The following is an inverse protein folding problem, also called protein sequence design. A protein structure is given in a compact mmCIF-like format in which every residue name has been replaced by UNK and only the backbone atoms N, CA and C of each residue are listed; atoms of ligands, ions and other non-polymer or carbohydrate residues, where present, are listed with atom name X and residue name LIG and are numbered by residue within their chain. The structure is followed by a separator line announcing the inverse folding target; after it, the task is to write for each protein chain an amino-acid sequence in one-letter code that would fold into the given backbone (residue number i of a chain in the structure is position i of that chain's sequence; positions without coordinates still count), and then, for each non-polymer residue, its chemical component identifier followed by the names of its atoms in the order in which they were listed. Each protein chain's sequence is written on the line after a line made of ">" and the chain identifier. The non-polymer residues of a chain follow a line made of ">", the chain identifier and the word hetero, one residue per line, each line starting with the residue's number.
data_IF_609280813247
#
_entry.id   IF_609280813247
#
_cell.length_a   1.000
_cell.length_b   1.000
_cell.length_c   1.000
_cell.angle_alpha   90.00
_cell.angle_beta   90.00
_cell.angle_gamma   90.00
#
_symmetry.space_group_name_H-M   'P 1'
#
loop_
_entity.id
_entity.type
_entity.pdbx_description
1 polymer ?
#
# COMPACT_ATOMS: atom_id res chain seq x y z
N UNK A 1 12.05 -9.37 -42.44
CA UNK A 1 12.42 -8.87 -41.27
C UNK A 1 12.20 -9.70 -39.94
N UNK A 2 12.60 -10.55 -39.05
CA UNK A 2 11.84 -10.90 -38.58
C UNK A 2 11.85 -9.77 -37.07
N UNK A 3 10.28 -10.14 -37.02
CA UNK A 3 9.75 -8.56 -35.71
C UNK A 3 10.60 -9.35 -34.47
N UNK A 4 11.66 -8.95 -34.04
CA UNK A 4 11.92 -8.91 -32.05
C UNK A 4 10.90 -8.81 -31.23
N UNK A 5 10.34 -9.84 -30.55
CA UNK A 5 9.24 -9.39 -29.80
C UNK A 5 10.29 -9.39 -28.77
N UNK A 6 10.00 -7.86 -27.84
CA UNK A 6 10.65 -7.21 -26.51
C UNK A 6 10.30 -8.19 -25.61
N UNK A 7 10.97 -8.73 -25.04
CA UNK A 7 10.79 -9.39 -23.10
C UNK A 7 9.70 -8.77 -22.69
N UNK A 8 8.86 -9.98 -21.94
CA UNK A 8 7.88 -9.35 -21.33
C UNK A 8 8.08 -8.42 -19.80
N UNK A 9 8.85 -7.36 -19.71
CA UNK A 9 9.23 -7.31 -18.95
C UNK A 9 8.13 -6.46 -18.61
N UNK A 10 6.77 -5.80 -19.26
CA UNK A 10 5.79 -5.05 -19.13
C UNK A 10 4.84 -5.78 -18.25
N UNK A 11 4.30 -7.09 -18.65
CA UNK A 11 3.16 -7.64 -17.97
C UNK A 11 3.54 -7.67 -16.36
N UNK A 12 4.71 -8.15 -16.04
CA UNK A 12 5.09 -8.17 -14.09
C UNK A 12 4.92 -6.58 -13.63
N UNK A 13 5.96 -5.79 -14.28
CA UNK A 13 5.30 -4.54 -13.82
C UNK A 13 4.36 -3.89 -13.79
N UNK A 14 3.15 -4.41 -14.79
CA UNK A 14 1.36 -3.67 -14.72
C UNK A 14 0.98 -4.95 -13.69
N UNK A 15 1.52 -6.15 -13.19
CA UNK A 15 0.86 -7.07 -12.59
C UNK A 15 1.67 -6.22 -11.21
N UNK A 16 2.45 -5.97 -10.47
CA UNK A 16 3.00 -5.79 -9.46
C UNK A 16 2.47 -4.07 -8.84
N UNK A 17 2.19 -3.35 -10.02
CA UNK A 17 1.75 -1.98 -9.87
C UNK A 17 0.14 -2.27 -9.84
N UNK A 18 -0.80 -2.99 -10.44
CA UNK A 18 -1.94 -3.37 -9.33
C UNK A 18 -2.20 -4.10 -8.87
N UNK A 19 -1.32 -4.69 -8.29
CA UNK A 19 -1.00 -5.62 -6.87
C UNK A 19 -1.21 -4.32 -5.85
N UNK A 20 0.04 -3.59 -6.06
CA UNK A 20 -0.24 -2.77 -5.17
C UNK A 20 -1.05 -1.76 -5.00
N UNK A 21 -2.28 -1.59 -5.92
CA UNK A 21 -3.61 -0.97 -5.96
C UNK A 21 -4.47 -1.35 -5.57
N UNK A 22 -4.21 -2.84 -5.59
CA UNK A 22 -5.65 -3.53 -5.00
C UNK A 22 -5.06 -3.86 -3.28
N UNK A 23 -4.04 -3.99 -2.85
CA UNK A 23 -3.75 -3.95 -1.42
C UNK A 23 -3.88 -2.71 -0.94
N UNK A 24 -3.77 -1.47 -1.27
CA UNK A 24 -3.89 0.05 -0.91
C UNK A 24 -5.88 0.07 -1.08
N UNK A 25 -6.02 -0.44 -1.57
CA UNK A 25 -8.01 -0.57 -2.02
C UNK A 25 -8.22 -1.09 -0.87
N UNK A 26 -7.50 -2.56 -0.34
CA UNK A 26 -7.91 -3.28 0.66
C UNK A 26 -7.51 -2.83 1.98
N UNK A 27 -6.46 -2.11 2.11
CA UNK A 27 -6.19 -1.58 3.34
C UNK A 27 -6.97 -0.29 3.56
N UNK A 28 -7.81 0.10 3.07
CA UNK A 28 -8.83 1.59 3.09
C UNK A 28 -10.19 0.59 3.41
N UNK A 29 -10.50 -0.47 2.20
CA UNK A 29 -11.66 -0.68 2.72
C UNK A 29 -12.24 -2.02 3.32
N UNK A 30 -10.64 -2.72 4.09
CA UNK A 30 -10.96 -3.41 4.69
C UNK A 30 -11.44 -4.01 6.00
N UNK A 31 -11.00 -2.66 7.05
CA UNK A 31 -11.58 -2.41 8.06
C UNK A 31 -13.43 -2.55 8.29
N UNK A 32 -13.87 -2.28 6.94
CA UNK A 32 -15.45 -2.47 7.05
C UNK A 32 -16.24 -3.93 6.61
N UNK A 33 -14.94 -4.95 6.13
CA UNK A 33 -15.33 -6.05 5.01
C UNK A 33 -14.67 -7.15 5.95
N UNK A 34 -13.57 -7.12 6.53
CA UNK A 34 -12.95 -8.57 7.11
C UNK A 34 -12.72 -8.18 8.70
N UNK A 35 -12.32 -8.87 9.39
CA UNK A 35 -12.64 -9.60 10.79
C UNK A 35 -10.84 -8.67 10.85
N UNK A 36 -11.37 -7.63 12.36
CA UNK A 36 -10.23 -6.59 12.70
C UNK A 36 -8.83 -7.52 13.43
N UNK A 37 -8.68 -8.39 13.58
CA UNK A 37 -7.22 -9.16 13.85
C UNK A 37 -6.19 -9.25 12.67
N UNK A 38 -7.54 -9.82 11.57
CA UNK A 38 -6.42 -10.17 10.37
C UNK A 38 -6.30 -8.80 9.53
N UNK A 39 -7.37 -7.98 10.14
CA UNK A 39 -6.80 -6.17 9.39
C UNK A 39 -5.75 -5.76 10.00
N UNK A 40 -5.23 -5.80 11.41
CA UNK A 40 -4.14 -5.43 12.19
C UNK A 40 -3.15 -5.93 12.22
N UNK A 41 -3.12 -7.24 11.93
CA UNK A 41 -1.87 -8.49 11.31
C UNK A 41 -1.51 -8.16 10.22
N UNK A 42 -2.18 -7.56 9.41
CA UNK A 42 -1.56 -7.12 8.42
C UNK A 42 -1.09 -5.99 8.16
N UNK A 43 -1.74 -4.67 8.74
CA UNK A 43 -1.22 -3.46 8.66
C UNK A 43 0.35 -3.74 9.66
N UNK A 44 0.39 -4.66 10.74
CA UNK A 44 1.73 -4.69 11.27
C UNK A 44 2.62 -5.64 10.96
N UNK A 45 2.62 -6.37 9.71
CA UNK A 45 3.31 -6.94 8.71
C UNK A 45 3.86 -6.23 8.06
N UNK A 46 2.76 -5.20 7.01
CA UNK A 46 3.65 -4.19 6.10
C UNK A 46 4.30 -3.34 6.95
N UNK A 47 3.46 -2.68 8.22
CA UNK A 47 4.64 -1.98 8.71
C UNK A 47 6.07 -2.29 9.35
N UNK A 48 6.13 -3.67 9.92
CA UNK A 48 7.16 -4.09 9.96
C UNK A 48 8.25 -4.42 8.51
N UNK A 49 7.32 -4.68 7.60
CA UNK A 49 8.15 -4.68 6.15
C UNK A 49 8.62 -3.22 6.22
N UNK A 50 8.27 -1.72 6.54
CA UNK A 50 9.03 -1.08 6.38
C UNK A 50 10.04 -0.23 7.03
N UNK A 51 10.02 -0.80 8.66
CA UNK A 51 10.95 -0.76 9.32
C UNK A 51 12.30 -1.64 9.27
N UNK A 52 12.24 -2.74 8.61
CA UNK A 52 13.68 -3.56 8.05
C UNK A 52 13.84 -3.53 7.02
N UNK A 53 12.89 -3.26 5.91
CA UNK A 53 13.52 -3.46 4.64
C UNK A 53 13.67 -1.84 3.79
N UNK A 54 13.12 -1.02 4.72
CA UNK A 54 12.84 0.17 4.61
C UNK A 54 12.49 0.68 2.99
N UNK A 55 11.21 -0.10 3.04
CA UNK A 55 10.89 -0.18 1.16
C UNK A 55 9.63 -0.91 1.05
N UNK A 56 8.99 -0.40 -0.16
CA UNK A 56 7.73 -2.03 -0.15
C UNK A 56 8.34 -3.26 -1.17
N UNK A 57 8.09 -4.55 -0.51
CA UNK A 57 8.02 -5.46 -1.34
C UNK A 57 8.34 -5.51 -2.51
N UNK A 58 6.65 -5.00 -3.08
CA UNK A 58 6.25 -4.91 -4.37
C UNK A 58 6.94 -3.91 -5.84
N UNK A 59 7.96 -2.75 -4.37
CA UNK A 59 8.69 -2.03 -5.14
C UNK A 59 9.99 -2.28 -5.82
N UNK A 60 10.83 -3.45 -4.57
CA UNK A 60 12.01 -4.17 -4.59
C UNK A 60 12.15 -5.32 -5.75
N UNK A 61 10.81 -5.98 -5.94
CA UNK A 61 10.45 -6.92 -6.64
C UNK A 61 10.65 -6.84 -8.37
N UNK A 62 10.71 -5.54 -8.69
CA UNK A 62 11.42 -4.68 -9.82
C UNK A 62 12.78 -3.66 -10.39
N UNK A 63 13.22 -3.52 -9.35
CA UNK A 63 14.55 -2.68 -9.74
C UNK A 63 13.98 -1.01 -9.95
N UNK A 64 12.85 -0.67 -10.19
CA UNK A 64 12.40 0.67 -10.07
C UNK A 64 13.23 1.29 -8.96
N UNK A 65 14.56 1.88 -9.74
CA UNK A 65 15.47 2.63 -9.06
C UNK A 65 14.00 3.76 -7.99
N UNK A 66 14.90 3.56 -6.74
CA UNK A 66 13.75 4.41 -6.08
C UNK A 66 14.25 5.79 -6.47
N UNK A 67 14.43 6.40 -7.66
CA UNK A 67 14.89 7.62 -7.86
C UNK A 67 14.61 8.90 -7.43
N UNK A 68 13.18 8.93 -7.05
CA UNK A 68 12.57 10.37 -6.58
C UNK A 68 11.85 10.64 -5.36
N UNK A 69 12.05 9.20 -4.37
CA UNK A 69 11.41 9.73 -3.07
C UNK A 69 9.83 9.58 -3.80
N UNK A 70 9.50 8.88 -4.65
CA UNK A 70 7.77 9.22 -4.94
C UNK A 70 6.89 8.03 -4.45
N UNK A 71 6.01 7.91 -3.96
CA UNK A 71 4.70 6.71 -3.57
C UNK A 71 4.27 6.90 -4.30
N UNK A 72 3.13 6.02 -3.75
CA UNK A 72 1.64 6.24 -5.07
C UNK A 72 0.64 7.38 -4.22
N UNK A 73 0.62 7.61 -3.25
CA UNK A 73 0.46 9.08 -2.72
C UNK A 73 0.75 10.00 -3.34
N UNK A 74 1.98 9.65 -3.72
CA UNK A 74 2.49 11.45 -3.86
C UNK A 74 2.32 11.57 -5.61
N UNK A 75 2.29 10.64 -6.72
CA UNK A 75 1.80 10.28 -7.78
C UNK A 75 -0.30 10.44 -8.03
N UNK A 76 -0.82 10.30 -6.81
CA UNK A 76 -2.46 10.43 -6.58
C UNK A 76 -2.11 12.42 -5.99
N UNK A 77 -1.30 13.13 -5.01
CA UNK A 77 -1.64 14.35 -5.33
C UNK A 77 -0.90 15.01 -6.35
N UNK A 78 -0.05 14.27 -6.84
CA UNK A 78 0.14 15.41 -8.18
C UNK A 78 -0.57 15.69 -9.52
N UNK A 79 -1.58 13.99 -9.75
CA UNK A 79 -2.85 14.08 -10.56
C UNK A 79 -4.04 15.35 -9.89
N UNK A 80 -3.80 15.67 -8.74
CA UNK A 80 -4.72 16.74 -8.51
C UNK A 80 -4.29 17.96 -8.07
N UNK A 81 -3.33 18.34 -8.61
CA UNK A 81 -2.41 19.36 -8.94
C UNK A 81 -2.02 19.76 -7.68
N UNK A 82 -1.37 18.55 -6.52
CA UNK A 82 -0.57 19.04 -5.71
C UNK A 82 0.82 18.82 -6.04
N UNK A 83 1.88 19.14 -5.26
CA UNK A 83 3.43 19.04 -5.14
C UNK A 83 3.78 18.65 -3.93
N UNK A 84 3.58 17.95 -3.04
CA UNK A 84 3.79 17.62 -2.07
C UNK A 84 5.17 17.20 -1.46
N UNK A 85 5.76 17.57 -0.60
CA UNK A 85 7.24 17.28 -0.42
C UNK A 85 7.35 15.53 -0.32
N UNK A 86 7.73 15.05 -1.31
CA UNK A 86 7.65 13.84 -1.40
C UNK A 86 8.38 13.18 -0.17
N UNK A 87 9.63 13.31 0.28
CA UNK A 87 10.31 12.87 1.35
C UNK A 87 9.83 13.00 2.58
N UNK A 88 8.56 13.66 2.85
CA UNK A 88 7.71 14.02 4.01
C UNK A 88 6.83 13.25 3.87
N UNK A 89 6.29 13.05 3.14
CA UNK A 89 4.90 11.99 2.47
C UNK A 89 5.29 10.87 2.46
N UNK A 90 6.22 10.13 2.08
CA UNK A 90 7.16 9.22 2.55
C UNK A 90 7.09 8.77 3.58
N UNK A 91 8.22 9.49 4.47
CA UNK A 91 7.91 9.25 5.77
C UNK A 91 6.74 9.27 6.91
N UNK A 92 5.83 9.78 6.15
CA UNK A 92 4.43 10.07 7.01
C UNK A 92 3.79 8.80 6.96
N UNK A 93 3.96 8.12 5.52
CA UNK A 93 3.14 6.88 5.01
C UNK A 93 3.59 5.70 5.84
N UNK A 94 4.82 5.71 5.27
CA UNK A 94 5.97 4.63 5.79
C UNK A 94 5.85 4.27 7.76
N UNK A 95 5.50 5.33 8.49
CA UNK A 95 5.64 5.20 9.85
C UNK A 95 4.50 5.62 10.62
N UNK A 96 3.33 6.12 9.58
CA UNK A 96 2.43 6.67 10.26
C UNK A 96 1.00 6.21 10.10
N UNK A 97 1.18 5.95 8.72
CA UNK A 97 -0.09 5.21 8.14
C UNK A 97 -1.10 4.03 8.50
N UNK A 98 0.11 3.15 8.57
CA UNK A 98 -1.19 1.69 8.76
C UNK A 98 -0.96 1.64 10.40
N UNK A 99 -0.17 2.58 11.06
CA UNK A 99 -0.46 2.65 12.51
C UNK A 99 -1.80 2.94 12.86
N UNK A 100 -1.79 4.25 12.10
CA UNK A 100 -3.73 4.93 12.39
C UNK A 100 -4.51 3.95 11.44
N UNK A 101 -4.06 3.59 10.69
CA UNK A 101 -4.95 2.20 9.97
C UNK A 101 -5.20 1.25 10.78
N UNK A 102 -4.57 0.87 11.99
CA UNK A 102 -4.81 0.07 12.78
C UNK A 102 -5.67 0.40 13.83
N UNK A 103 -5.12 1.32 14.26
CA UNK A 103 -6.39 1.97 15.58
C UNK A 103 -7.43 2.22 14.97
N UNK A 104 -7.99 3.16 13.76
CA UNK A 104 -8.97 3.12 13.11
C UNK A 104 -9.86 2.35 13.37
N UNK A 105 -9.61 1.00 12.76
CA UNK A 105 -10.15 -0.61 12.72
C UNK A 105 -10.60 -1.23 13.59
N UNK A 106 -9.23 -0.70 14.81
CA UNK A 106 -9.57 -1.58 16.21
C UNK A 106 -11.10 -0.57 16.61
N UNK A 107 -10.99 1.05 16.82
CA UNK A 107 -11.98 1.85 17.65
C UNK A 107 -13.24 1.59 16.26
N UNK A 108 -13.08 1.40 15.11
CA UNK A 108 -14.43 1.43 14.41
C UNK A 108 -15.24 -0.37 14.73
N UNK A 109 -14.19 -1.34 14.95
CA UNK A 109 -14.97 -2.96 14.57
C UNK A 109 -15.30 -2.65 16.27
N UNK A 110 -14.23 -2.26 17.12
CA UNK A 110 -14.36 -3.03 18.61
C UNK A 110 -14.89 -2.17 19.62
N UNK A 111 -14.57 -0.67 19.04
CA UNK A 111 -15.00 0.25 20.06
C UNK A 111 -16.54 0.31 19.84
N UNK A 112 -17.06 0.87 18.61
CA UNK A 112 -18.18 1.19 17.90
C UNK A 112 -19.30 0.20 17.17
N UNK A 113 -18.55 -1.21 17.93
CA UNK A 113 -18.96 -2.72 17.38
C UNK A 113 -19.90 -2.85 16.33
N UNK A 114 -18.92 -2.32 14.99
CA UNK A 114 -19.86 -2.85 13.83
C UNK A 114 -18.90 -3.78 13.64
N UNK A 115 -19.51 -4.69 13.71
CA UNK A 115 -19.13 -6.26 13.45
C UNK A 115 -18.67 -6.19 11.74
N UNK A 116 -17.93 -6.87 11.63
CA UNK A 116 -17.25 -6.93 9.80
C UNK A 116 -18.51 -7.45 9.12
N UNK A 117 -18.18 -7.40 8.11
CA UNK A 117 -19.67 -7.80 6.84
C UNK A 117 -19.38 -9.22 6.85
N UNK A 118 -18.14 -9.70 6.56
CA UNK A 118 -17.63 -11.18 6.13
C UNK A 118 -17.78 -12.28 7.44
N UNK A 119 -18.82 -12.18 7.97
CA UNK A 119 -19.23 -13.35 9.04
C UNK A 119 -18.73 -14.93 8.35
N UNK A 120 -17.66 -15.50 8.78
CA UNK A 120 -17.16 -17.27 8.57
C UNK A 120 -17.12 -17.79 9.95
#
# INVERSE_FOLDING_TARGET
>A
MPSQSLPDHSFKNKLSFWTHVLLVLLAWVGPFLIWWPLMVAGYLIIQLQFIVLNMCLLNGAHGLEESEDATFYSHLFELWGFRPNRKKLKFIIRRGLYIALAIFTVFWQVYLGHEHLLKW
#
